data_IF_011806084945
#
_entry.id   IF_011806084945
#
_cell.length_a   1.000
_cell.length_b   1.000
_cell.length_c   1.000
_cell.angle_alpha   90.00
_cell.angle_beta   90.00
_cell.angle_gamma   90.00
#
_symmetry.space_group_name_H-M   'P 1'
#
loop_
_entity.id
_entity.type
_entity.pdbx_description
1 polymer ?
#
# COMPACT_ATOMS: atom_id res chain seq x y z
N UNK A 1 -24.88 25.32 -2.24
CA UNK A 1 -23.58 24.78 -3.26
C UNK A 1 -22.49 24.19 -2.75
N UNK A 2 -23.03 22.80 -2.45
CA UNK A 2 -22.11 21.62 -1.68
C UNK A 2 -22.05 20.30 -2.56
N UNK A 3 -20.85 20.62 -2.79
CA UNK A 3 -20.15 19.85 -3.77
C UNK A 3 -20.28 18.15 -3.76
N UNK A 4 -20.86 17.34 -4.29
CA UNK A 4 -21.37 16.04 -4.59
C UNK A 4 -20.12 15.79 -4.65
N UNK A 5 -19.11 15.11 -4.60
CA UNK A 5 -18.21 13.82 -4.91
C UNK A 5 -18.99 13.00 -5.15
N UNK A 6 -19.06 13.12 -6.36
CA UNK A 6 -19.01 11.94 -7.26
C UNK A 6 -18.17 11.25 -7.10
N UNK A 7 -18.94 9.57 -6.88
CA UNK A 7 -18.27 8.82 -7.05
C UNK A 7 -18.11 8.86 -8.57
N UNK A 8 -17.23 8.96 -8.87
CA UNK A 8 -16.24 8.40 -10.45
C UNK A 8 -16.15 6.96 -10.01
N UNK A 9 -17.07 6.04 -10.31
CA UNK A 9 -16.93 5.33 -10.99
C UNK A 9 -16.19 4.70 -12.45
N UNK A 10 -15.40 4.15 -12.58
CA UNK A 10 -13.99 3.75 -13.36
C UNK A 10 -14.99 2.67 -14.29
N UNK A 11 -16.08 2.98 -14.77
CA UNK A 11 -16.40 2.21 -15.80
C UNK A 11 -16.51 2.67 -17.33
N UNK A 12 -15.01 2.47 -17.63
CA UNK A 12 -14.41 2.38 -19.05
C UNK A 12 -13.71 1.00 -19.78
N UNK A 13 -14.17 0.79 -20.86
CA UNK A 13 -12.98 -0.46 -20.88
C UNK A 13 -11.48 -0.19 -20.81
N UNK A 14 -11.32 1.07 -21.40
CA UNK A 14 -9.87 1.29 -20.72
C UNK A 14 -9.25 1.68 -19.24
N UNK A 15 -9.79 1.64 -18.16
CA UNK A 15 -10.42 1.43 -16.91
C UNK A 15 -9.77 0.08 -16.73
N UNK A 16 -10.42 -0.72 -16.80
CA UNK A 16 -10.30 -1.97 -16.14
C UNK A 16 -8.62 -2.29 -17.02
N UNK A 17 -8.02 -2.33 -18.33
CA UNK A 17 -7.42 -2.53 -18.52
C UNK A 17 -5.87 -1.78 -18.27
N UNK A 18 -6.00 -0.39 -17.46
CA UNK A 18 -4.79 -0.14 -16.98
C UNK A 18 -5.06 -0.31 -15.40
N UNK A 19 -5.71 -0.29 -14.92
CA UNK A 19 -5.78 -1.57 -13.80
C UNK A 19 -5.13 -2.66 -13.73
N UNK A 20 -5.31 -3.33 -14.57
CA UNK A 20 -5.00 -4.33 -15.07
C UNK A 20 -3.08 -4.75 -15.64
N UNK A 21 -2.99 -3.78 -16.48
CA UNK A 21 -1.63 -3.46 -16.49
C UNK A 21 -0.79 -3.09 -15.48
N UNK A 22 -1.41 -2.23 -14.82
CA UNK A 22 -1.02 -1.61 -13.59
C UNK A 22 -0.58 -2.94 -12.67
N UNK A 23 -1.63 -3.78 -12.41
CA UNK A 23 -1.67 -4.41 -11.49
C UNK A 23 -0.12 -5.93 -11.75
N UNK A 24 -0.02 -5.98 -13.59
CA UNK A 24 0.88 -6.79 -13.77
C UNK A 24 2.23 -6.36 -13.68
N UNK A 25 2.41 -5.13 -13.34
CA UNK A 25 3.68 -4.32 -13.41
C UNK A 25 4.29 -4.51 -11.71
N UNK A 26 3.05 -3.92 -10.59
CA UNK A 26 3.18 -4.09 -9.42
C UNK A 26 3.63 -5.46 -9.43
N UNK A 27 2.65 -6.94 -9.42
CA UNK A 27 3.06 -8.41 -8.90
C UNK A 27 4.25 -8.59 -9.77
N UNK A 28 4.84 -7.97 -10.53
CA UNK A 28 5.98 -8.26 -11.28
C UNK A 28 7.28 -7.97 -11.12
N UNK A 29 7.00 -6.74 -9.76
CA UNK A 29 8.01 -6.21 -9.22
C UNK A 29 8.87 -4.77 -10.52
N UNK A 30 7.70 -4.83 -11.53
CA UNK A 30 8.49 -3.59 -12.81
C UNK A 30 8.18 -2.59 -12.61
N UNK A 31 9.29 -1.65 -12.03
CA UNK A 31 8.77 -0.28 -11.98
C UNK A 31 7.57 0.38 -13.03
N UNK A 32 6.71 1.11 -12.80
CA UNK A 32 5.79 2.02 -12.79
C UNK A 32 6.54 3.26 -13.82
N UNK A 33 7.99 3.21 -13.92
CA UNK A 33 8.83 4.19 -15.03
C UNK A 33 9.01 3.96 -16.42
N UNK A 34 8.91 2.75 -16.36
CA UNK A 34 9.52 1.62 -17.64
C UNK A 34 8.11 1.75 -18.50
N UNK A 35 6.98 2.65 -18.01
CA UNK A 35 5.98 2.90 -18.94
C UNK A 35 6.32 4.20 -19.89
N UNK A 36 7.48 5.23 -19.27
CA UNK A 36 7.89 6.29 -20.24
C UNK A 36 8.82 6.04 -21.88
N UNK A 37 9.11 4.23 -21.28
CA UNK A 37 9.85 4.32 -22.90
C UNK A 37 8.97 3.78 -23.68
N UNK A 38 9.21 4.68 -24.77
CA UNK A 38 8.67 4.57 -26.36
C UNK A 38 8.11 3.14 -26.80
N UNK A 39 9.55 2.81 -26.97
CA UNK A 39 9.50 1.17 -27.50
C UNK A 39 8.75 0.25 -27.16
N UNK A 40 8.65 0.34 -25.84
CA UNK A 40 7.69 -0.60 -24.76
C UNK A 40 6.59 -0.19 -24.74
N UNK A 41 6.00 0.87 -24.91
CA UNK A 41 5.04 1.21 -25.50
C UNK A 41 4.10 0.82 -27.19
N UNK A 42 5.05 1.29 -27.60
CA UNK A 42 4.46 0.83 -28.99
C UNK A 42 4.26 -0.49 -29.21
N UNK A 43 5.04 -0.98 -28.14
CA UNK A 43 5.25 -2.98 -28.36
C UNK A 43 4.00 -3.31 -27.80
N UNK A 44 3.70 -2.93 -26.84
CA UNK A 44 2.86 -2.80 -25.77
C UNK A 44 1.42 -3.04 -26.62
N UNK A 45 1.73 -2.18 -27.41
CA UNK A 45 0.26 -0.97 -28.03
C UNK A 45 -0.15 -1.81 -28.95
N UNK A 46 0.96 -2.62 -29.70
CA UNK A 46 1.02 -3.08 -31.29
C UNK A 46 0.26 -4.49 -31.05
N UNK A 47 0.89 -4.95 -29.51
CA UNK A 47 -0.02 -6.53 -29.31
C UNK A 47 -1.47 -6.75 -28.63
N UNK A 48 -1.44 -5.69 -28.15
CA UNK A 48 -2.83 -5.08 -27.38
C UNK A 48 -4.17 -4.83 -28.21
N UNK A 49 -3.59 -4.20 -28.97
CA UNK A 49 -4.56 -2.76 -29.79
C UNK A 49 -5.10 -2.01 -28.92
N UNK A 50 -4.65 -1.54 -27.65
CA UNK A 50 -5.25 -0.51 -26.61
C UNK A 50 -3.63 0.83 -26.16
N UNK A 51 -4.72 1.98 -25.97
CA UNK A 51 -4.21 2.95 -25.87
C UNK A 51 -2.95 2.23 -24.46
N UNK A 52 -1.87 2.54 -24.55
CA UNK A 52 -1.33 2.24 -22.97
C UNK A 52 -1.13 3.54 -21.98
N UNK A 53 -2.20 3.81 -20.82
CA UNK A 53 -2.13 5.10 -20.20
C UNK A 53 -0.02 5.58 -19.82
N UNK A 54 -0.53 6.62 -19.68
CA UNK A 54 1.07 6.95 -19.15
C UNK A 54 1.02 6.60 -17.38
N UNK A 55 2.67 6.55 -17.27
CA UNK A 55 2.95 6.71 -16.08
C UNK A 55 1.90 7.42 -14.67
N UNK A 56 2.09 8.64 -14.96
CA UNK A 56 1.09 9.37 -14.18
C UNK A 56 -0.15 9.40 -14.58
N UNK A 57 -0.88 8.71 -15.09
CA UNK A 57 -2.18 8.15 -14.96
C UNK A 57 -2.38 7.33 -14.41
N UNK A 58 -1.36 6.04 -14.32
CA UNK A 58 -1.63 4.59 -13.67
C UNK A 58 -1.57 4.95 -12.09
N UNK A 59 -0.08 5.76 -12.02
CA UNK A 59 0.20 5.95 -10.72
C UNK A 59 -0.95 7.00 -9.75
N UNK A 60 -1.53 7.74 -10.18
CA UNK A 60 -2.89 8.59 -9.79
C UNK A 60 -4.09 7.44 -9.52
N UNK A 61 -4.52 7.10 -10.82
CA UNK A 61 -5.72 6.19 -11.14
C UNK A 61 -5.70 4.92 -10.60
N UNK A 62 -4.95 4.19 -10.49
CA UNK A 62 -4.77 2.68 -10.86
C UNK A 62 -3.80 2.02 -9.49
N UNK A 63 -3.32 3.09 -9.19
CA UNK A 63 -1.88 2.32 -7.83
C UNK A 63 -3.27 2.73 -6.53
N UNK A 64 -3.43 3.41 -6.62
CA UNK A 64 -4.72 3.86 -5.49
C UNK A 64 -5.75 2.80 -5.10
N UNK A 65 -6.20 2.29 -6.09
CA UNK A 65 -7.58 1.51 -6.33
C UNK A 65 -6.60 0.48 -5.78
N UNK A 66 -5.73 -0.42 -5.89
CA UNK A 66 -5.05 -1.84 -5.52
C UNK A 66 -4.60 -1.36 -4.58
N UNK A 67 -3.88 -0.14 -4.42
CA UNK A 67 -3.35 -0.35 -2.91
C UNK A 67 -4.90 -0.62 -2.06
N UNK A 68 -5.94 0.26 -2.33
CA UNK A 68 -7.30 -0.20 -0.96
C UNK A 68 -7.59 -1.49 -1.47
N UNK A 69 -7.64 -2.26 -2.29
CA UNK A 69 -7.86 -3.72 -2.49
C UNK A 69 -7.07 -4.60 -1.63
N UNK A 70 -5.88 -4.43 -1.69
CA UNK A 70 -4.54 -5.08 -0.63
C UNK A 70 -4.78 -4.57 0.90
N UNK A 71 -4.98 -3.92 1.09
CA UNK A 71 -5.14 -3.36 2.66
C UNK A 71 -7.02 -3.93 2.80
N UNK A 72 -7.28 -3.50 2.07
CA UNK A 72 -9.00 -4.18 2.47
C UNK A 72 -8.87 -5.53 3.01
N UNK A 73 -8.16 -6.19 1.98
CA UNK A 73 -7.53 -8.13 1.96
C UNK A 73 -6.60 -8.65 3.24
N UNK A 74 -5.98 -7.10 3.67
CA UNK A 74 -5.24 -7.39 5.07
C UNK A 74 -5.96 -7.68 6.33
N UNK A 75 -6.85 -6.41 6.40
CA UNK A 75 -8.17 -5.80 7.20
C UNK A 75 -9.13 -7.13 7.25
N UNK A 76 -9.67 -7.77 6.18
CA UNK A 76 -10.12 -9.22 6.26
C UNK A 76 -9.41 -10.54 6.36
N UNK A 77 -8.23 -10.29 6.71
CA UNK A 77 -7.67 -11.64 6.88
C UNK A 77 -6.89 -11.61 8.66
N UNK A 78 -6.63 -10.40 8.53
CA UNK A 78 -6.95 -9.90 10.06
C UNK A 78 -8.19 -9.79 11.03
N UNK A 79 -9.29 -9.65 10.83
CA UNK A 79 -10.20 -9.76 11.39
C UNK A 79 -10.05 -8.63 12.75
N UNK A 80 -10.54 -9.39 13.70
CA UNK A 80 -11.07 -9.05 14.62
C UNK A 80 -10.36 -9.37 16.11
N UNK A 81 -9.32 -10.27 15.51
CA UNK A 81 -8.26 -10.61 16.43
C UNK A 81 -7.48 -9.60 17.01
N UNK A 82 -6.37 -10.23 18.37
CA UNK A 82 -5.19 -9.40 18.67
C UNK A 82 -4.46 -9.72 17.75
N UNK A 83 -3.64 -8.54 17.33
CA UNK A 83 -2.29 -8.34 16.62
C UNK A 83 -1.43 -7.81 17.33
N UNK A 84 -0.18 -8.48 16.62
CA UNK A 84 1.10 -7.54 16.49
C UNK A 84 1.40 -6.49 16.02
N UNK A 85 2.19 -5.37 16.31
CA UNK A 85 2.53 -4.70 15.49
C UNK A 85 3.97 -4.15 15.64
N UNK A 86 4.76 -4.93 14.80
CA UNK A 86 6.75 -4.65 14.79
C UNK A 86 6.87 -3.45 14.04
N UNK A 87 7.84 -2.29 14.90
CA UNK A 87 8.10 -1.32 13.82
C UNK A 87 10.10 -1.40 14.17
N UNK A 88 10.72 -1.44 13.10
CA UNK A 88 11.89 -1.50 12.50
C UNK A 88 12.58 -0.15 11.84
N UNK A 89 13.64 0.39 12.80
CA UNK A 89 14.08 1.75 12.04
C UNK A 89 15.66 1.21 12.18
N UNK A 90 15.84 1.87 10.19
CA UNK A 90 17.05 1.59 9.99
C UNK A 90 17.37 2.98 9.59
N UNK A 91 18.78 3.23 9.45
CA UNK A 91 19.53 4.30 8.92
C UNK A 91 20.17 4.18 7.71
N UNK A 92 19.41 4.63 6.55
CA UNK A 92 20.23 4.16 4.97
C UNK A 92 21.57 4.75 4.78
N UNK A 93 22.22 4.38 3.97
CA UNK A 93 23.43 5.10 3.28
C UNK A 93 23.16 6.35 3.10
N UNK A 94 22.32 6.90 2.71
CA UNK A 94 22.36 8.62 2.59
C UNK A 94 21.63 9.39 3.84
N UNK A 95 21.75 8.27 5.00
CA UNK A 95 21.43 9.01 6.21
C UNK A 95 20.03 9.54 6.62
N UNK A 96 18.96 8.89 5.89
CA UNK A 96 17.87 8.65 6.29
C UNK A 96 17.60 7.77 6.83
N UNK A 97 16.15 8.07 8.21
CA UNK A 97 15.55 7.35 9.11
C UNK A 97 14.49 6.46 8.42
N UNK A 98 14.84 5.32 8.28
CA UNK A 98 13.69 4.69 7.52
C UNK A 98 12.77 3.86 8.37
N UNK A 99 11.72 3.66 8.57
CA UNK A 99 11.15 3.06 9.83
C UNK A 99 9.87 1.87 9.22
N UNK A 100 9.70 0.73 9.20
CA UNK A 100 9.33 -0.43 8.58
C UNK A 100 8.12 -0.99 9.51
N UNK A 101 6.94 -0.55 8.94
CA UNK A 101 5.91 -1.39 10.30
C UNK A 101 5.40 -2.04 9.45
N UNK A 102 5.51 -3.62 10.86
CA UNK A 102 5.28 -4.90 10.37
C UNK A 102 4.06 -5.42 10.86
N UNK A 103 3.04 -5.78 10.49
CA UNK A 103 1.68 -6.35 11.01
C UNK A 103 1.13 -7.68 11.11
N UNK A 104 0.66 -8.07 11.97
CA UNK A 104 0.40 -9.46 12.11
C UNK A 104 -1.08 -10.00 12.84
N UNK A 105 -1.74 -11.04 12.40
CA UNK A 105 -2.67 -11.47 13.43
C UNK A 105 -1.93 -12.63 14.72
N UNK A 106 -2.11 -11.95 15.70
CA UNK A 106 -1.42 -12.88 16.56
C UNK A 106 -2.70 -14.76 16.93
N UNK A 107 -1.90 -15.63 17.18
CA UNK A 107 -3.04 -16.99 16.95
C UNK A 107 -2.29 -17.44 18.04
N UNK A 108 -2.82 -18.38 18.73
CA UNK A 108 -2.28 -19.20 19.78
C UNK A 108 -1.68 -20.61 19.21
N UNK A 109 -2.48 -20.68 18.09
CA UNK A 109 -2.20 -22.52 17.77
C UNK A 109 -1.34 -22.60 16.54
N UNK A 110 -1.47 -21.05 15.52
CA UNK A 110 -0.43 -21.12 14.41
C UNK A 110 0.19 -19.92 13.86
N UNK A 111 1.45 -19.86 13.27
CA UNK A 111 2.17 -18.84 12.50
C UNK A 111 0.89 -18.12 11.88
N UNK A 112 1.03 -17.10 12.31
CA UNK A 112 -0.22 -16.08 11.25
C UNK A 112 0.91 -15.37 10.32
N UNK A 113 0.45 -14.83 8.72
CA UNK A 113 1.06 -14.30 8.00
C UNK A 113 1.40 -13.09 8.38
N UNK A 114 2.52 -12.19 8.24
CA UNK A 114 2.92 -10.57 8.80
C UNK A 114 2.51 -9.99 7.01
N UNK A 115 2.62 -8.51 7.28
CA UNK A 115 2.07 -7.81 6.00
C UNK A 115 2.77 -6.62 6.89
N UNK A 116 4.29 -6.42 5.21
CA UNK A 116 4.79 -4.65 5.80
C UNK A 116 3.71 -3.94 5.59
N UNK A 117 3.16 -3.16 6.34
CA UNK A 117 2.33 -2.18 6.11
C UNK A 117 2.35 -1.06 5.67
N UNK A 118 3.53 -0.06 6.18
CA UNK A 118 3.88 0.97 5.72
C UNK A 118 5.74 0.70 5.73
N UNK A 119 6.08 2.06 5.25
CA UNK A 119 7.59 2.11 4.39
C UNK A 119 7.86 3.57 4.96
N UNK A 120 8.26 4.18 5.83
CA UNK A 120 8.12 5.34 5.96
C UNK A 120 9.46 6.23 6.43
N UNK A 121 9.82 7.78 6.06
CA UNK A 121 10.76 7.98 6.15
C UNK A 121 10.52 9.12 7.48
N UNK A 122 11.23 8.96 8.35
CA UNK A 122 10.83 9.72 9.55
C UNK A 122 12.08 10.92 9.50
N UNK A 123 11.79 12.17 10.00
CA UNK A 123 12.83 13.45 10.42
C UNK A 123 13.64 13.36 11.39
N UNK A 124 13.30 12.31 12.15
CA UNK A 124 14.15 11.72 13.29
C UNK A 124 13.81 10.58 13.29
N UNK A 125 14.47 9.66 14.51
CA UNK A 125 14.54 8.61 15.39
C UNK A 125 13.84 8.77 16.32
N UNK A 126 13.14 8.90 16.88
CA UNK A 126 12.64 9.12 18.59
C UNK A 126 11.23 8.78 18.83
N UNK A 127 10.85 8.86 20.05
CA UNK A 127 9.56 8.47 20.64
C UNK A 127 8.78 8.86 20.51
N UNK A 128 8.58 10.01 19.71
CA UNK A 128 7.70 11.14 19.02
C UNK A 128 7.53 10.77 17.93
N UNK A 129 7.97 10.21 17.03
CA UNK A 129 8.01 10.39 15.07
C UNK A 129 7.59 9.15 15.13
N UNK A 130 8.24 8.13 16.43
CA UNK A 130 8.02 6.42 16.28
C UNK A 130 6.26 6.45 17.12
N UNK A 131 5.83 6.84 18.08
CA UNK A 131 4.87 6.72 18.36
C UNK A 131 3.68 7.41 17.62
N UNK A 132 4.03 8.45 16.85
CA UNK A 132 3.30 8.96 15.60
C UNK A 132 3.06 8.29 14.18
N UNK A 133 3.96 7.34 14.00
CA UNK A 133 4.18 5.94 13.13
C UNK A 133 3.11 5.47 13.50
N UNK A 134 3.37 4.61 14.53
CA UNK A 134 2.50 3.49 14.95
C UNK A 134 1.13 3.87 15.20
N UNK A 135 0.90 5.05 16.06
CA UNK A 135 -0.54 6.00 15.52
C UNK A 135 -1.35 5.59 13.99
N UNK A 136 -0.85 6.34 13.31
CA UNK A 136 -0.79 6.22 11.61
C UNK A 136 -1.10 4.72 11.45
N UNK A 137 -0.37 3.96 11.64
CA UNK A 137 -0.35 2.25 11.06
C UNK A 137 -1.41 2.04 11.41
N UNK A 138 -1.90 2.08 12.86
CA UNK A 138 -3.19 1.21 13.46
C UNK A 138 -4.45 1.91 12.48
N UNK A 139 -4.25 3.10 12.40
CA UNK A 139 -5.55 3.73 11.75
C UNK A 139 -5.47 3.78 10.25
N UNK A 140 -4.43 3.13 9.32
CA UNK A 140 -4.65 2.49 8.21
C UNK A 140 -5.24 1.35 7.67
N UNK A 141 -4.37 -0.12 9.61
CA UNK A 141 -5.48 -0.95 9.36
C UNK A 141 -7.07 -0.99 10.24
N UNK A 142 -7.41 0.03 11.26
CA UNK A 142 -8.26 -0.30 11.54
C UNK A 142 -8.87 0.77 11.67
N UNK A 143 -9.74 1.07 10.27
CA UNK A 143 -10.53 2.25 10.40
C UNK A 143 -12.25 2.29 10.94
N UNK A 144 -12.64 1.37 11.46
CA UNK A 144 -13.51 1.31 12.44
C UNK A 144 -13.53 1.92 13.66
N UNK A 145 -12.14 1.37 14.38
CA UNK A 145 -11.70 2.14 15.26
C UNK A 145 -10.69 1.41 16.16
N UNK A 146 -9.99 2.10 16.92
CA UNK A 146 -8.58 1.36 17.38
C UNK A 146 -8.62 0.60 18.72
N UNK A 147 -8.96 -0.50 18.90
CA UNK A 147 -9.27 -1.74 20.07
C UNK A 147 -7.76 -1.49 21.02
N UNK A 148 -7.16 -0.82 21.15
CA UNK A 148 -5.96 -0.70 21.88
C UNK A 148 -5.44 -2.08 22.61
N UNK A 149 -6.27 -2.66 23.82
CA UNK A 149 -6.46 -3.96 24.49
C UNK A 149 -6.16 -5.13 23.54
N UNK A 150 -6.20 -4.94 22.06
CA UNK A 150 -5.99 -6.10 21.20
C UNK A 150 -4.65 -5.99 20.59
N UNK A 151 -3.99 -4.69 20.91
CA UNK A 151 -2.91 -4.57 20.17
C UNK A 151 -1.58 -4.52 20.93
N UNK A 152 -0.75 -5.59 20.31
CA UNK A 152 0.07 -5.69 21.01
C UNK A 152 2.06 -5.04 20.31
N UNK A 153 2.37 -3.87 21.16
CA UNK A 153 3.43 -3.58 20.33
C UNK A 153 4.88 -4.30 20.54
N UNK A 154 5.96 -4.48 19.94
CA UNK A 154 6.65 -4.98 19.58
C UNK A 154 8.16 -4.04 19.20
N UNK A 155 9.09 -3.94 20.10
CA UNK A 155 9.97 -3.32 19.52
C UNK A 155 11.47 -4.14 19.98
N UNK A 156 12.22 -4.15 18.14
CA UNK A 156 13.73 -4.64 18.20
C UNK A 156 14.51 -3.73 18.36
#
# INVERSE_FOLDING_TARGET
MKQIFIKDSFEDQNSEFSLNLCHAYLASDILLWKLHNTTFNTYLQKYTGKHIPDQSTIRKKCVLVLYNEVIDRIRKEIGEGPIYVSIDETTDVEGRYVANVVVGLMHEDKYSKSYLLTCEELSKCNYQTVGKLFHDALNILLSNGIKYNKVFFYFN
#
